data_IF_356122620402
#
_entry.id   IF_356122620402
#
_cell.length_a   1.000
_cell.length_b   1.000
_cell.length_c   1.000
_cell.angle_alpha   90.00
_cell.angle_beta   90.00
_cell.angle_gamma   90.00
#
_symmetry.space_group_name_H-M   'P 1'
#
loop_
_entity.id
_entity.type
_entity.pdbx_description
1 polymer ?
#
# COMPACT_ATOMS: atom_id res chain seq x y z
N UNK A 1 3.03 25.39 0.58
CA UNK A 1 2.93 24.90 -0.74
C UNK A 1 4.28 23.53 -0.77
N UNK A 2 3.22 22.20 -0.19
CA UNK A 2 3.88 20.73 -0.26
C UNK A 2 3.85 20.27 -1.54
N UNK A 3 5.37 20.21 -1.67
CA UNK A 3 5.73 19.70 -3.13
C UNK A 3 5.99 18.18 -2.42
N UNK A 4 5.26 17.40 -2.82
CA UNK A 4 5.10 15.83 -2.81
C UNK A 4 5.89 15.25 -3.98
N UNK A 5 7.12 14.61 -3.34
CA UNK A 5 8.23 14.37 -4.51
C UNK A 5 8.45 13.12 -4.12
N UNK A 6 8.00 11.94 -4.96
CA UNK A 6 8.46 11.16 -4.85
C UNK A 6 9.79 10.38 -5.17
N UNK A 7 9.97 9.81 -4.25
CA UNK A 7 11.71 9.07 -4.03
C UNK A 7 11.07 7.71 -4.83
N UNK A 8 12.42 7.47 -5.44
CA UNK A 8 12.45 6.00 -6.46
C UNK A 8 12.53 4.70 -4.99
N UNK A 9 11.87 4.46 -5.59
CA UNK A 9 11.49 2.84 -4.62
C UNK A 9 13.00 2.43 -4.11
N UNK A 10 12.92 1.85 -3.00
CA UNK A 10 14.37 1.63 -2.80
C UNK A 10 13.77 0.40 -1.88
N UNK A 11 12.97 -0.75 -2.47
CA UNK A 11 12.73 -2.07 -2.02
C UNK A 11 13.52 -2.98 -0.85
N UNK A 12 14.77 -2.75 -1.51
CA UNK A 12 15.60 -3.98 -1.00
C UNK A 12 15.99 -2.81 0.52
N UNK A 13 16.06 -1.59 1.21
CA UNK A 13 16.46 -1.27 2.28
C UNK A 13 16.03 -1.68 3.44
N UNK A 14 15.75 -3.06 3.70
CA UNK A 14 14.86 -2.94 5.47
C UNK A 14 15.76 -3.28 6.31
N UNK A 15 15.85 -2.51 7.16
CA UNK A 15 16.87 -2.62 8.28
C UNK A 15 16.96 -4.42 8.90
N UNK A 16 18.03 -4.70 8.77
CA UNK A 16 18.73 -6.26 8.86
C UNK A 16 18.03 -6.26 10.86
N UNK A 17 17.46 -7.66 10.62
CA UNK A 17 16.82 -7.80 11.68
C UNK A 17 17.86 -7.85 13.01
N UNK A 18 17.83 -7.21 14.55
CA UNK A 18 18.64 -7.50 15.43
C UNK A 18 19.18 -8.75 15.68
N UNK A 19 19.90 -9.24 15.05
CA UNK A 19 21.00 -10.95 15.82
C UNK A 19 20.82 -10.97 17.48
N UNK A 20 20.46 -12.10 17.55
CA UNK A 20 21.05 -12.11 19.40
C UNK A 20 22.67 -11.91 19.55
N UNK A 21 23.42 -10.87 20.16
CA UNK A 21 24.90 -11.25 20.35
C UNK A 21 25.45 -10.22 19.12
N UNK A 22 25.43 -9.73 18.36
CA UNK A 22 25.74 -8.34 17.12
C UNK A 22 25.66 -7.52 16.99
N UNK A 23 26.64 -6.09 17.49
CA UNK A 23 26.49 -4.86 18.07
C UNK A 23 25.21 -4.37 16.91
N UNK A 24 24.72 -3.28 17.45
CA UNK A 24 23.82 -2.69 16.55
C UNK A 24 24.58 -2.05 14.75
N UNK A 25 23.84 -2.15 13.93
CA UNK A 25 24.39 -1.60 12.53
C UNK A 25 24.59 -0.02 13.04
N UNK A 26 23.65 0.63 13.88
CA UNK A 26 24.20 2.06 14.58
C UNK A 26 25.76 2.46 15.09
N UNK A 27 26.25 1.13 15.49
CA UNK A 27 27.59 1.25 16.36
C UNK A 27 28.60 0.70 15.47
N UNK A 28 28.64 0.18 14.33
CA UNK A 28 29.18 -0.27 13.33
C UNK A 28 29.19 0.04 12.00
N UNK A 29 28.43 1.15 11.66
CA UNK A 29 28.78 1.65 10.18
C UNK A 29 27.87 1.48 9.14
N UNK A 30 28.44 1.76 7.83
CA UNK A 30 28.08 1.17 6.78
C UNK A 30 28.99 -0.04 6.29
N UNK A 31 29.82 -0.16 6.48
CA UNK A 31 30.67 -1.29 6.55
C UNK A 31 30.58 -2.89 7.11
N UNK A 32 29.31 -2.69 8.34
CA UNK A 32 28.77 -3.96 9.02
C UNK A 32 27.65 -4.44 7.95
N UNK A 33 27.20 -3.65 7.05
CA UNK A 33 26.16 -4.09 6.31
C UNK A 33 26.36 -4.87 4.96
N UNK A 34 25.58 -5.95 4.77
CA UNK A 34 25.96 -6.81 3.64
C UNK A 34 26.05 -5.43 2.18
N UNK A 35 27.05 -6.39 1.30
CA UNK A 35 27.39 -5.31 0.29
C UNK A 35 26.13 -5.07 -0.64
N UNK A 36 24.99 -5.49 -1.26
CA UNK A 36 24.19 -5.58 -1.86
C UNK A 36 23.28 -4.45 -1.05
N UNK A 37 23.20 -4.17 0.59
CA UNK A 37 22.77 -3.21 1.56
C UNK A 37 23.57 -1.68 1.34
N UNK A 38 25.01 -2.27 1.52
CA UNK A 38 25.42 -0.87 1.06
C UNK A 38 25.45 -0.08 -0.10
N UNK A 39 25.34 -0.81 -0.63
CA UNK A 39 24.90 -0.41 -2.53
C UNK A 39 23.36 0.47 -2.52
N UNK A 40 23.02 -0.48 -1.92
CA UNK A 40 21.59 0.30 -1.93
C UNK A 40 21.44 1.85 -1.10
N UNK A 41 22.16 1.77 0.08
CA UNK A 41 21.90 2.99 0.87
C UNK A 41 23.01 4.18 0.02
N UNK A 42 24.29 3.64 -0.68
CA UNK A 42 25.01 4.71 -1.35
C UNK A 42 24.36 5.31 -2.54
N UNK A 43 23.32 4.07 -3.01
CA UNK A 43 22.24 5.03 -4.31
C UNK A 43 21.16 5.83 -3.80
N UNK A 44 20.54 5.30 -2.34
CA UNK A 44 19.33 6.21 -1.23
C UNK A 44 20.36 7.75 -1.41
N UNK A 45 21.56 8.10 -0.62
CA UNK A 45 22.53 9.12 -0.38
C UNK A 45 22.00 9.68 -1.63
N UNK A 46 22.77 9.08 -2.73
CA UNK A 46 22.98 10.01 -3.68
C UNK A 46 21.53 10.58 -4.78
N UNK A 47 20.33 10.09 -4.45
CA UNK A 47 19.31 10.50 -5.00
C UNK A 47 18.38 11.58 -3.99
N UNK A 48 18.48 11.06 -2.74
CA UNK A 48 18.29 12.20 -1.85
C UNK A 48 19.21 13.51 -2.01
N UNK A 49 20.56 13.49 -1.83
CA UNK A 49 21.23 14.76 -2.63
C UNK A 49 20.90 15.52 -3.95
N UNK A 50 20.41 14.36 -4.97
CA UNK A 50 20.13 15.04 -6.01
C UNK A 50 18.54 15.73 -5.91
N UNK A 51 17.73 15.26 -5.47
CA UNK A 51 16.41 15.73 -5.03
C UNK A 51 16.61 16.85 -3.91
N UNK A 52 17.38 16.98 -2.84
CA UNK A 52 17.45 18.27 -1.95
C UNK A 52 18.15 19.15 -3.06
N UNK A 53 19.23 18.96 -3.62
CA UNK A 53 19.59 19.92 -4.79
C UNK A 53 18.73 20.73 -5.82
N UNK A 54 18.15 19.68 -6.27
CA UNK A 54 16.73 20.04 -7.40
C UNK A 54 15.30 21.37 -6.38
N UNK A 55 15.26 21.00 -5.16
CA UNK A 55 14.49 21.78 -4.26
C UNK A 55 15.41 22.86 -3.66
N UNK A 56 16.89 22.84 -3.97
CA UNK A 56 17.66 23.96 -3.20
C UNK A 56 17.87 24.06 -1.67
N UNK A 57 17.92 22.61 -0.89
CA UNK A 57 17.39 22.93 0.20
C UNK A 57 18.53 22.57 1.17
N UNK A 58 18.72 23.00 2.47
CA UNK A 58 19.87 22.73 3.37
C UNK A 58 18.63 22.12 4.53
N UNK A 59 18.75 20.50 4.26
CA UNK A 59 18.81 19.85 5.08
C UNK A 59 19.43 20.09 6.72
N UNK A 60 18.55 19.52 7.78
CA UNK A 60 18.81 19.00 8.87
C UNK A 60 18.80 17.83 9.34
N UNK A 61 19.22 16.59 9.72
CA UNK A 61 18.87 15.60 9.62
C UNK A 61 18.48 14.67 10.95
N UNK A 62 17.42 14.22 10.83
CA UNK A 62 17.11 13.35 12.68
C UNK A 62 16.78 11.90 11.95
N UNK A 63 17.69 11.20 12.51
CA UNK A 63 16.99 9.45 12.62
C UNK A 63 16.47 8.66 13.70
N UNK A 64 15.60 7.73 13.79
CA UNK A 64 15.19 6.86 14.31
C UNK A 64 15.31 5.56 13.92
N UNK A 65 15.94 4.78 14.31
CA UNK A 65 16.16 3.25 14.26
C UNK A 65 17.77 3.28 13.61
N UNK A 66 18.35 1.91 13.55
CA UNK A 66 19.90 1.75 13.17
C UNK A 66 20.19 1.95 11.53
N UNK A 67 19.35 1.24 10.51
CA UNK A 67 19.69 1.66 9.31
C UNK A 67 19.15 3.07 8.87
N UNK A 68 18.48 3.83 9.69
CA UNK A 68 18.12 5.54 9.61
C UNK A 68 19.62 6.09 10.29
N UNK A 69 20.17 6.08 11.22
CA UNK A 69 21.27 6.55 11.55
C UNK A 69 22.62 5.79 10.85
N UNK A 70 22.57 4.55 9.97
CA UNK A 70 23.83 5.08 9.09
C UNK A 70 23.38 5.35 7.51
N UNK A 71 21.62 5.70 7.05
CA UNK A 71 21.64 6.41 6.47
C UNK A 71 22.11 8.06 6.56
N UNK A 72 21.48 8.39 7.72
CA UNK A 72 21.94 9.92 7.93
C UNK A 72 23.51 10.70 7.84
N UNK A 73 24.51 9.39 8.59
CA UNK A 73 25.88 9.53 9.11
C UNK A 73 26.24 9.40 7.19
N UNK A 74 25.60 8.49 6.69
CA UNK A 74 26.40 8.32 5.53
C UNK A 74 25.91 9.99 4.63
N UNK A 75 24.47 10.30 4.16
CA UNK A 75 24.14 11.51 4.10
C UNK A 75 25.01 12.92 4.11
N UNK A 76 25.60 12.33 6.06
CA UNK A 76 26.45 13.81 6.66
C UNK A 76 27.54 13.86 5.98
N UNK A 77 28.22 12.97 5.61
CA UNK A 77 29.88 12.57 4.72
C UNK A 77 29.76 13.08 3.85
N UNK A 78 28.58 12.37 2.93
CA UNK A 78 28.45 12.91 1.76
C UNK A 78 28.75 14.08 1.16
N UNK A 79 30.02 14.23 0.35
CA UNK A 79 30.88 15.45 -0.18
C UNK A 79 30.21 16.56 -0.78
N UNK A 80 28.88 16.06 -1.91
CA UNK A 80 27.96 17.03 -2.64
C UNK A 80 27.31 17.43 -1.69
N UNK A 81 26.27 16.78 -0.59
CA UNK A 81 25.59 17.22 0.18
C UNK A 81 26.15 18.35 0.93
N UNK A 82 27.60 18.16 1.30
CA UNK A 82 28.19 18.76 2.47
C UNK A 82 28.16 20.67 1.56
N UNK A 83 28.73 20.12 0.40
CA UNK A 83 28.87 21.76 0.02
C UNK A 83 27.30 22.01 -0.68
N UNK A 84 26.26 21.82 -0.84
CA UNK A 84 24.96 22.11 -1.22
C UNK A 84 24.62 22.55 0.49
N UNK A 85 24.55 21.81 1.34
CA UNK A 85 24.02 22.63 3.04
C UNK A 85 24.75 23.84 2.87
N UNK A 86 26.46 24.26 2.37
CA UNK A 86 26.63 25.66 2.87
C UNK A 86 25.96 26.72 1.65
N UNK A 87 25.68 26.05 0.46
CA UNK A 87 24.88 27.07 -0.44
C UNK A 87 23.67 27.35 -0.31
N UNK A 88 22.72 26.33 0.09
CA UNK A 88 21.65 26.31 -0.01
C UNK A 88 20.91 27.13 1.62
N UNK A 89 19.66 28.09 1.24
CA UNK A 89 19.09 28.92 2.07
C UNK A 89 17.94 28.44 2.38
N UNK A 90 17.14 27.83 1.83
CA UNK A 90 16.03 26.82 2.47
C UNK A 90 15.82 26.10 2.86
N UNK A 91 15.65 26.24 4.00
CA UNK A 91 16.04 25.19 5.49
C UNK A 91 14.89 24.26 5.78
N UNK A 92 15.27 22.86 5.93
CA UNK A 92 14.46 21.41 6.18
C UNK A 92 14.69 20.57 7.40
N UNK A 93 13.90 19.89 7.72
CA UNK A 93 14.33 19.24 8.71
C UNK A 93 13.68 18.22 7.82
N UNK A 94 14.68 17.04 8.15
CA UNK A 94 14.18 15.78 7.51
C UNK A 94 14.85 14.77 8.39
N UNK A 95 13.86 13.50 8.97
CA UNK A 95 13.36 12.35 9.36
C UNK A 95 13.35 11.57 8.90
N UNK A 96 14.23 10.50 9.04
CA UNK A 96 14.81 8.71 8.94
C UNK A 96 14.06 7.84 9.75
N UNK A 97 13.36 7.22 9.32
CA UNK A 97 12.33 6.47 10.50
C UNK A 97 12.42 4.52 10.08
N UNK A 98 13.25 3.97 10.71
CA UNK A 98 13.30 2.56 10.42
C UNK A 98 11.46 1.60 10.20
N UNK A 99 11.35 1.50 9.29
CA UNK A 99 9.90 0.73 8.65
C UNK A 99 10.09 -0.43 10.30
N UNK A 100 10.61 -0.84 10.29
CA UNK A 100 10.71 -1.94 11.71
C UNK A 100 10.54 -1.60 12.93
N UNK A 101 10.17 0.03 13.00
CA UNK A 101 9.78 0.68 14.01
C UNK A 101 8.15 0.75 14.66
N UNK A 102 7.19 0.19 13.26
CA UNK A 102 6.29 0.47 13.26
C UNK A 102 5.89 -0.66 12.17
N UNK A 103 5.51 -1.82 12.73
CA UNK A 103 5.21 -2.88 11.29
C UNK A 103 4.22 -2.72 11.00
N UNK A 104 3.24 -2.85 12.72
CA UNK A 104 1.36 -2.84 12.79
C UNK A 104 0.93 -1.64 11.64
N UNK A 105 1.36 -0.86 11.27
CA UNK A 105 0.90 0.10 10.81
C UNK A 105 1.04 -0.20 8.99
N UNK A 106 1.87 -0.44 8.47
CA UNK A 106 2.44 -1.05 7.45
C UNK A 106 1.42 -2.37 7.20
N UNK A 107 1.04 -3.23 7.83
CA UNK A 107 -0.22 -4.61 7.50
C UNK A 107 -1.20 -4.02 8.61
N UNK A 108 -1.46 -2.92 9.17
CA UNK A 108 -2.91 -3.16 9.58
C UNK A 108 -3.59 -2.56 8.40
N UNK A 109 -5.20 -3.01 8.51
CA UNK A 109 -6.33 -2.30 7.68
C UNK A 109 -7.14 -1.80 8.07
N UNK A 110 -6.79 -0.40 8.87
CA UNK A 110 -7.27 0.06 9.63
C UNK A 110 -7.86 1.55 8.85
N UNK A 111 -6.93 1.70 7.84
CA UNK A 111 -7.70 2.38 6.46
C UNK A 111 -8.40 2.73 6.22
N UNK A 112 -9.31 3.91 6.35
CA UNK A 112 -10.74 3.96 5.71
C UNK A 112 -10.79 4.85 4.52
N UNK A 113 -9.97 5.34 3.82
CA UNK A 113 -9.83 6.49 2.41
C UNK A 113 -9.83 5.91 1.55
N UNK A 114 -10.57 6.21 0.34
CA UNK A 114 -10.60 5.18 -0.71
C UNK A 114 -9.25 4.55 -1.40
N UNK A 115 -8.83 5.67 -1.34
CA UNK A 115 -7.20 5.85 -2.02
C UNK A 115 -6.08 4.30 -1.44
N UNK A 116 -6.14 4.44 -0.32
CA UNK A 116 -5.70 3.11 0.33
C UNK A 116 -6.11 1.66 -0.70
N UNK A 117 -7.27 1.36 -0.19
CA UNK A 117 -8.02 0.84 -0.40
C UNK A 117 -8.20 0.47 -2.08
N UNK A 118 -8.37 1.35 -2.83
CA UNK A 118 -7.91 0.96 -4.53
C UNK A 118 -6.03 0.52 -4.60
N UNK A 119 -5.38 1.31 -3.76
CA UNK A 119 -3.94 0.58 -4.25
C UNK A 119 -3.68 -0.08 -3.72
N UNK A 120 -4.63 -1.08 -2.49
CA UNK A 120 -4.13 -2.64 -1.78
C UNK A 120 -5.20 -3.50 -2.89
N UNK A 121 -6.13 -2.91 -3.53
CA UNK A 121 -6.59 -4.12 -4.32
C UNK A 121 -6.72 -4.26 -5.53
N UNK A 122 -6.28 -3.37 -6.22
CA UNK A 122 -6.38 -2.93 -7.90
C UNK A 122 -4.85 -3.65 -8.14
N UNK A 123 -4.72 -4.32 -9.15
CA UNK A 123 -3.40 -5.33 -9.57
C UNK A 123 -2.41 -3.73 -9.83
N UNK A 124 -0.97 -3.66 -9.70
CA UNK A 124 0.58 -2.94 -10.37
C UNK A 124 0.03 -2.88 -11.62
N UNK A 125 0.29 -1.35 -11.78
CA UNK A 125 0.44 -0.86 -13.35
C UNK A 125 1.85 -1.47 -13.94
N UNK A 126 1.84 -2.33 -14.85
CA UNK A 126 2.93 -2.67 -15.12
C UNK A 126 4.26 -1.90 -15.39
N UNK A 127 5.07 -2.12 -14.85
CA UNK A 127 6.43 -1.40 -14.75
C UNK A 127 6.32 -0.12 -13.82
N UNK A 128 5.43 -0.27 -13.10
CA UNK A 128 5.58 1.00 -12.07
C UNK A 128 4.86 0.16 -10.40
N UNK A 129 5.63 0.63 -9.76
CA UNK A 129 5.35 0.34 -8.20
C UNK A 129 4.51 1.37 -7.33
N UNK A 130 4.23 2.59 -7.36
CA UNK A 130 3.18 2.79 -6.73
C UNK A 130 2.10 3.19 -7.37
N UNK A 131 1.48 2.98 -8.15
CA UNK A 131 0.44 3.13 -9.40
C UNK A 131 -0.30 1.94 -9.14
N UNK A 132 -1.63 1.46 -9.87
CA UNK A 132 -2.01 0.22 -9.80
C UNK A 132 -2.87 0.59 -11.24
N UNK A 133 -3.12 -0.22 -11.93
CA UNK A 133 -4.15 -0.22 -13.62
C UNK A 133 -5.09 -0.77 -12.77
N UNK A 134 -6.16 0.49 -14.41
CA UNK A 134 -7.30 0.45 -14.07
C UNK A 134 -7.48 -0.36 -15.38
N UNK A 135 -8.62 -1.45 -14.81
CA UNK A 135 -9.27 -1.76 -16.48
C UNK A 135 -10.19 -0.67 -17.03
N UNK A 136 -9.90 -0.41 -18.37
CA UNK A 136 -10.51 0.52 -19.43
C UNK A 136 -11.53 -0.05 -20.21
N UNK A 137 -11.95 -1.46 -20.44
CA UNK A 137 -13.04 -2.45 -21.27
C UNK A 137 -14.55 -1.41 -20.75
N UNK A 138 -14.54 -0.80 -19.95
CA UNK A 138 -16.25 -0.18 -19.64
C UNK A 138 -16.24 0.52 -20.50
N UNK A 139 -14.98 1.51 -21.05
CA UNK A 139 -15.17 2.90 -22.03
C UNK A 139 -14.96 1.97 -23.35
N UNK A 140 -14.41 1.12 -24.02
CA UNK A 140 -14.74 0.49 -25.15
C UNK A 140 -16.19 -0.50 -25.86
N UNK A 141 -16.23 -0.54 -26.65
CA UNK A 141 -16.88 -1.49 -27.52
C UNK A 141 -16.76 -2.91 -27.05
N UNK A 142 -15.69 -2.96 -26.50
CA UNK A 142 -15.55 -4.45 -26.63
C UNK A 142 -16.11 -4.88 -25.67
N UNK A 143 -16.26 -6.80 -26.01
CA UNK A 143 -16.70 -7.18 -24.59
C UNK A 143 -15.93 -8.44 -24.22
N UNK A 144 -15.57 -8.39 -23.16
CA UNK A 144 -14.66 -9.46 -23.01
C UNK A 144 -14.90 -9.81 -20.83
N UNK A 145 -14.96 -11.16 -20.62
CA UNK A 145 -14.80 -11.86 -19.58
C UNK A 145 -13.55 -11.51 -18.80
N UNK A 146 -12.65 -11.20 -19.65
CA UNK A 146 -10.91 -11.26 -19.45
C UNK A 146 -11.07 -9.76 -18.25
N UNK A 147 -10.60 -10.04 -16.97
CA UNK A 147 -10.30 -8.74 -17.02
C UNK A 147 -8.82 -8.20 -16.87
N UNK A 148 -7.76 -9.01 -17.18
CA UNK A 148 -6.56 -8.96 -17.66
C UNK A 148 -6.34 -8.78 -19.19
N UNK A 149 -7.42 -8.31 -20.14
CA UNK A 149 -7.30 -8.14 -21.67
C UNK A 149 -6.47 -7.31 -22.01
N UNK A 150 -5.22 -7.80 -22.38
CA UNK A 150 -3.94 -7.08 -23.24
C UNK A 150 -4.21 -6.39 -24.58
N UNK A 151 -5.44 -6.15 -25.21
CA UNK A 151 -5.82 -6.10 -26.15
C UNK A 151 -5.79 -4.10 -25.74
N UNK A 152 -6.70 -3.83 -24.75
CA UNK A 152 -7.10 -2.79 -24.21
C UNK A 152 -5.68 -2.49 -23.17
N UNK A 153 -5.26 -0.78 -23.40
CA UNK A 153 -4.49 -0.39 -22.47
C UNK A 153 -4.79 -0.11 -21.37
N UNK A 154 -4.00 -0.22 -20.01
CA UNK A 154 -4.65 -0.14 -18.63
C UNK A 154 -4.55 1.29 -18.76
N UNK A 155 -5.75 1.94 -17.37
CA UNK A 155 -5.67 3.11 -17.10
C UNK A 155 -4.72 2.75 -15.59
N UNK A 156 -4.82 4.76 -15.45
CA UNK A 156 -3.65 4.68 -13.75
C UNK A 156 -4.09 6.11 -13.17
N UNK A 157 -4.16 5.96 -12.49
CA UNK A 157 -4.27 6.98 -10.69
C UNK A 157 -3.46 8.25 -11.66
N UNK A 158 -2.23 8.39 -11.40
CA UNK A 158 -1.59 9.62 -12.03
C UNK A 158 -2.05 10.35 -12.84
N UNK A 159 -2.88 11.62 -12.56
CA UNK A 159 -3.16 12.73 -13.60
C UNK A 159 -2.79 13.78 -13.45
N UNK A 160 -1.73 14.04 -13.08
CA UNK A 160 -0.83 15.49 -13.55
C UNK A 160 -1.58 16.94 -13.93
N UNK A 161 -1.74 16.21 -15.45
CA UNK A 161 -2.42 17.59 -16.04
C UNK A 161 -4.11 17.94 -15.61
N UNK A 162 -4.45 16.77 -15.04
CA UNK A 162 -6.09 17.18 -14.98
C UNK A 162 -6.05 17.74 -13.58
N UNK A 163 -6.62 18.87 -13.58
CA UNK A 163 -7.18 19.44 -12.20
C UNK A 163 -8.49 18.92 -11.76
N UNK A 164 -9.35 18.64 -12.34
CA UNK A 164 -10.45 17.78 -11.92
C UNK A 164 -10.16 16.91 -11.19
N UNK A 165 -9.09 15.67 -11.82
CA UNK A 165 -8.58 14.61 -11.22
C UNK A 165 -7.81 14.83 -10.03
N UNK A 166 -6.82 15.53 -10.41
CA UNK A 166 -5.86 16.02 -9.25
C UNK A 166 -7.32 15.90 -7.80
N UNK A 167 -7.83 16.96 -7.55
CA UNK A 167 -8.84 17.27 -6.61
C UNK A 167 -9.46 16.10 -5.99
N UNK A 168 -10.06 15.24 -7.44
CA UNK A 168 -10.56 13.98 -6.74
C UNK A 168 -9.62 13.00 -6.16
N UNK A 169 -8.35 12.88 -6.48
CA UNK A 169 -7.38 12.24 -6.09
C UNK A 169 -7.05 12.73 -4.93
N UNK A 170 -7.16 14.12 -4.53
CA UNK A 170 -6.87 14.61 -3.41
C UNK A 170 -7.84 14.38 -2.19
N UNK A 171 -9.16 14.25 -2.35
CA UNK A 171 -10.77 13.66 -2.05
C UNK A 171 -10.60 12.13 -1.94
N UNK A 172 -10.09 11.41 -2.79
CA UNK A 172 -9.52 9.82 -2.19
C UNK A 172 -8.56 9.41 -0.81
N UNK A 173 -7.72 10.40 -0.53
CA UNK A 173 -6.54 10.60 0.12
C UNK A 173 -6.91 11.00 1.50
N UNK A 174 -8.19 11.84 1.87
CA UNK A 174 -8.12 13.03 2.91
C UNK A 174 -9.74 12.20 3.04
N UNK A 175 -10.44 12.11 2.34
CA UNK A 175 -11.93 11.51 2.78
C UNK A 175 -12.33 10.04 3.00
N UNK A 176 -13.25 9.49 4.05
CA UNK A 176 -14.24 8.31 4.35
C UNK A 176 -14.41 7.69 2.97
N UNK A 177 -14.31 6.60 2.97
CA UNK A 177 -14.94 6.04 1.91
C UNK A 177 -16.60 6.50 1.25
N UNK A 178 -17.16 7.04 1.72
CA UNK A 178 -18.61 6.83 1.63
C UNK A 178 -18.52 8.49 1.49
N UNK A 179 -17.80 9.68 1.69
CA UNK A 179 -17.55 10.67 1.35
C UNK A 179 -16.66 10.97 -0.08
N UNK A 180 -15.62 10.16 0.00
CA UNK A 180 -14.84 9.85 -1.08
C UNK A 180 -15.52 9.92 -2.32
N UNK A 181 -16.68 8.58 -2.24
CA UNK A 181 -17.51 8.07 -3.33
C UNK A 181 -18.67 9.04 -4.18
N UNK A 182 -18.94 9.82 -2.55
CA UNK A 182 -19.76 10.96 -3.06
C UNK A 182 -19.57 11.88 -4.03
N UNK A 183 -17.85 12.42 -3.76
CA UNK A 183 -17.48 13.22 -4.13
C UNK A 183 -16.93 12.33 -5.68
N UNK A 184 -16.57 11.57 -5.85
CA UNK A 184 -16.78 10.77 -7.15
C UNK A 184 -17.61 10.87 -7.80
N UNK A 185 -19.07 10.96 -7.46
CA UNK A 185 -19.93 11.21 -8.47
C UNK A 185 -20.40 12.50 -8.43
N UNK A 186 -20.16 13.37 -7.90
CA UNK A 186 -19.96 14.79 -8.23
C UNK A 186 -19.26 15.09 -8.93
N UNK A 187 -18.15 15.00 -9.46
CA UNK A 187 -17.05 15.03 -10.36
C UNK A 187 -17.77 14.79 -12.01
N UNK A 188 -18.21 13.41 -11.39
CA UNK A 188 -18.65 12.98 -12.56
C UNK A 188 -19.94 13.42 -13.25
N UNK A 189 -20.81 13.96 -12.23
CA UNK A 189 -21.96 14.82 -12.89
C UNK A 189 -21.63 15.75 -13.22
N UNK A 190 -20.58 16.66 -13.12
CA UNK A 190 -20.22 18.14 -13.72
C UNK A 190 -19.73 17.69 -14.79
N UNK A 191 -18.93 16.98 -14.77
CA UNK A 191 -17.78 16.48 -16.28
C UNK A 191 -19.20 16.03 -17.26
N UNK A 192 -20.24 15.08 -16.83
CA UNK A 192 -21.52 14.88 -17.68
C UNK A 192 -22.49 16.10 -17.94
N UNK A 193 -22.38 16.52 -17.28
CA UNK A 193 -23.10 18.43 -17.57
C UNK A 193 -22.53 18.83 -18.59
N UNK A 194 -21.25 19.06 -18.43
CA UNK A 194 -20.20 20.04 -19.52
C UNK A 194 -20.07 19.44 -20.60
N UNK A 195 -20.22 18.65 -20.97
CA UNK A 195 -20.38 17.72 -21.98
C UNK A 195 -21.95 17.34 -22.63
N UNK A 196 -22.87 17.76 -22.22
CA UNK A 196 -24.65 17.83 -22.59
C UNK A 196 -24.77 16.77 -22.44
N UNK A 197 -24.45 15.57 -21.49
CA UNK A 197 -24.59 14.17 -21.22
C UNK A 197 -26.06 13.94 -20.78
N UNK A 198 -26.83 13.11 -21.41
CA UNK A 198 -28.26 12.76 -20.52
C UNK A 198 -28.27 12.11 -19.52
N UNK A 199 -27.31 13.15 -18.31
CA UNK A 199 -27.34 12.37 -16.63
C UNK A 199 -28.88 12.55 -16.15
N UNK A 200 -28.83 11.24 -15.59
CA UNK A 200 -30.56 11.34 -14.99
C UNK A 200 -30.01 11.40 -12.85
N UNK A 201 -30.18 12.51 -12.43
CA UNK A 201 -29.59 12.71 -11.27
C UNK A 201 -30.94 11.89 -10.27
N UNK A 202 -30.42 11.08 -9.31
CA UNK A 202 -30.70 9.87 -8.33
C UNK A 202 -30.42 10.82 -6.94
N UNK A 203 -31.82 10.81 -6.09
CA UNK A 203 -31.08 11.31 -4.58
C UNK A 203 -31.45 10.08 -3.61
N UNK A 204 -30.10 9.72 -3.39
CA UNK A 204 -29.39 8.86 -2.27
C UNK A 204 -28.48 7.98 -2.33
N UNK A 205 -27.88 7.17 -1.95
CA UNK A 205 -26.67 6.62 -1.51
C UNK A 205 -25.94 6.68 -2.78
N UNK A 206 -24.89 6.52 -3.12
CA UNK A 206 -24.28 5.92 -4.17
C UNK A 206 -23.68 4.55 -4.36
N UNK A 207 -23.80 4.14 -5.11
CA UNK A 207 -23.86 2.87 -5.38
C UNK A 207 -22.52 2.68 -6.71
N UNK A 208 -21.65 1.64 -6.75
CA UNK A 208 -21.02 0.87 -8.18
C UNK A 208 -21.74 1.21 -9.15
N UNK A 209 -22.99 0.59 -9.12
CA UNK A 209 -23.60 0.79 -10.37
C UNK A 209 -24.14 1.82 -10.71
N UNK A 210 -24.22 2.68 -9.75
CA UNK A 210 -24.70 4.10 -10.15
C UNK A 210 -23.46 4.64 -11.11
N UNK A 211 -22.37 4.96 -10.53
CA UNK A 211 -20.98 5.22 -11.06
C UNK A 211 -20.69 4.67 -12.36
N UNK A 212 -20.95 3.34 -12.46
CA UNK A 212 -20.44 2.50 -13.75
C UNK A 212 -21.64 2.93 -14.93
N UNK A 213 -22.93 3.41 -14.58
CA UNK A 213 -24.06 3.81 -15.46
C UNK A 213 -23.62 5.16 -15.92
N UNK A 214 -23.61 5.99 -15.37
CA UNK A 214 -22.83 7.43 -15.29
C UNK A 214 -21.46 7.41 -16.30
N UNK A 215 -20.73 6.44 -16.29
CA UNK A 215 -18.93 6.29 -16.90
C UNK A 215 -19.56 6.40 -18.54
N UNK A 216 -20.55 5.08 -18.51
CA UNK A 216 -21.27 4.69 -19.51
C UNK A 216 -21.71 5.54 -20.65
N UNK A 217 -21.85 6.81 -20.06
CA UNK A 217 -22.62 8.25 -20.77
C UNK A 217 -21.36 8.38 -22.11
N UNK A 218 -19.99 8.28 -21.65
CA UNK A 218 -18.38 8.83 -22.34
C UNK A 218 -17.98 7.58 -23.20
N UNK A 219 -18.95 7.06 -23.49
CA UNK A 219 -18.05 5.45 -24.00
C UNK A 219 -18.57 6.05 -25.68
N UNK A 220 -19.16 6.59 -26.24
CA UNK A 220 -19.44 6.82 -27.46
C UNK A 220 -19.00 8.58 -28.08
N UNK A 221 -18.57 9.43 -26.88
CA UNK A 221 -17.85 10.47 -27.17
C UNK A 221 -16.74 10.53 -26.83
N UNK A 222 -15.69 10.38 -28.05
CA UNK A 222 -14.30 10.51 -27.92
C UNK A 222 -13.96 11.62 -27.36
N UNK A 223 -14.43 12.82 -27.63
CA UNK A 223 -14.13 13.97 -27.28
C UNK A 223 -14.11 14.19 -25.60
N UNK A 224 -15.77 14.00 -25.54
CA UNK A 224 -16.04 14.18 -23.69
C UNK A 224 -14.70 12.79 -23.02
N UNK A 225 -14.26 11.71 -23.50
CA UNK A 225 -13.41 10.96 -23.18
C UNK A 225 -12.11 11.53 -23.37
N UNK A 226 -11.37 12.57 -24.35
CA UNK A 226 -10.40 12.48 -24.03
C UNK A 226 -10.09 13.73 -22.79
N UNK A 227 -11.14 14.67 -22.77
CA UNK A 227 -11.46 15.82 -21.77
C UNK A 227 -11.44 15.58 -20.63
N UNK A 228 -12.01 14.38 -20.39
CA UNK A 228 -12.29 13.73 -18.70
C UNK A 228 -11.57 12.52 -18.65
N UNK A 229 -10.41 11.77 -19.26
CA UNK A 229 -9.95 10.68 -19.37
C UNK A 229 -9.36 10.37 -17.86
N UNK A 230 -8.63 11.29 -17.12
CA UNK A 230 -7.94 11.06 -15.87
C UNK A 230 -8.55 10.72 -14.59
N UNK A 231 -10.32 11.75 -14.94
CA UNK A 231 -11.23 11.82 -13.93
C UNK A 231 -11.94 10.27 -14.33
N UNK A 232 -12.47 9.98 -15.56
CA UNK A 232 -13.28 8.73 -15.48
C UNK A 232 -12.04 7.27 -14.92
N UNK A 233 -10.50 7.69 -15.29
CA UNK A 233 -9.86 6.64 -14.95
C UNK A 233 -10.22 6.24 -12.93
N UNK A 234 -10.11 7.32 -12.54
CA UNK A 234 -10.00 7.55 -11.10
C UNK A 234 -11.07 6.97 -10.96
N UNK A 235 -12.46 7.56 -11.17
CA UNK A 235 -13.97 6.77 -10.84
C UNK A 235 -14.16 5.74 -11.07
N UNK A 236 -13.52 4.92 -12.22
CA UNK A 236 -12.98 3.28 -12.95
C UNK A 236 -12.64 2.33 -11.61
N UNK A 237 -11.34 3.22 -10.73
CA UNK A 237 -11.11 2.22 -9.76
C UNK A 237 -11.42 2.51 -8.72
N UNK A 238 -12.54 3.70 -8.41
CA UNK A 238 -13.15 3.02 -7.34
C UNK A 238 -14.22 2.16 -7.31
N UNK A 239 -14.86 2.09 -9.03
CA UNK A 239 -15.86 1.56 -9.05
C UNK A 239 -15.47 -0.09 -8.81
N UNK A 240 -13.99 -0.47 -9.53
CA UNK A 240 -13.60 -1.71 -9.86
C UNK A 240 -13.18 -1.73 -8.26
N UNK A 241 -12.63 -1.30 -7.32
CA UNK A 241 -12.29 -1.42 -5.72
C UNK A 241 -13.49 -2.37 -4.96
N UNK A 242 -14.54 -1.05 -5.20
CA UNK A 242 -16.16 -1.01 -4.69
C UNK A 242 -16.68 -2.71 -4.38
N UNK A 243 -16.35 -3.22 -6.39
CA UNK A 243 -16.74 -4.58 -6.14
C UNK A 243 -16.37 -5.80 -6.29
N UNK A 244 -14.89 -5.07 -6.22
CA UNK A 244 -13.55 -6.28 -5.91
C UNK A 244 -14.07 -7.26 -4.93
N UNK A 245 -14.16 -8.78 -4.82
CA UNK A 245 -13.98 -10.04 -3.54
C UNK A 245 -13.20 -9.39 -2.54
N UNK A 246 -12.22 -8.94 -2.42
CA UNK A 246 -11.55 -8.59 -1.62
C UNK A 246 -11.98 -7.62 -0.29
N UNK A 247 -12.76 -6.66 -1.18
CA UNK A 247 -13.44 -6.02 0.22
C UNK A 247 -13.89 -6.66 1.19
N UNK A 248 -14.64 -7.94 0.74
CA UNK A 248 -15.12 -8.16 2.15
C UNK A 248 -13.88 -8.99 3.09
N UNK A 249 -12.83 -9.46 2.36
CA UNK A 249 -11.70 -9.76 3.24
C UNK A 249 -11.19 -8.78 3.76
N UNK A 250 -11.50 -7.33 3.45
CA UNK A 250 -10.64 -6.55 4.37
C UNK A 250 -11.51 -5.67 5.27
N UNK A 251 -12.72 -5.84 5.28
CA UNK A 251 -13.46 -5.71 6.42
C UNK A 251 -13.41 -7.28 7.62
N UNK A 252 -13.28 -8.57 7.27
CA UNK A 252 -13.34 -9.03 8.24
C UNK A 252 -11.89 -9.08 9.25
N UNK A 253 -10.88 -8.65 8.14
CA UNK A 253 -9.33 -8.36 8.83
C UNK A 253 -9.57 -7.23 9.88
N UNK A 254 -9.90 -6.45 9.58
CA UNK A 254 -10.46 -5.00 10.34
C UNK A 254 -11.22 -5.45 11.44
N UNK A 255 -12.63 -5.71 11.49
CA UNK A 255 -12.81 -7.18 12.46
C UNK A 255 -12.28 -7.44 13.66
N UNK A 256 -11.07 -7.90 12.99
CA UNK A 256 -10.07 -9.19 13.81
C UNK A 256 -9.78 -8.20 14.05
N UNK A 257 -8.48 -7.07 13.41
CA UNK A 257 -8.05 -6.58 14.52
C UNK A 257 -8.11 -5.83 15.36
N UNK A 258 -9.33 -5.17 15.48
CA UNK A 258 -9.75 -4.60 16.36
C UNK A 258 -10.35 -5.31 17.49
N UNK A 259 -10.94 -6.39 17.06
CA UNK A 259 -11.20 -7.89 18.53
C UNK A 259 -9.60 -8.09 19.33
N UNK A 260 -8.55 -7.79 18.70
CA UNK A 260 -7.39 -8.39 18.98
C UNK A 260 -6.83 -6.96 19.89
N UNK A 261 -7.42 -5.64 18.97
CA UNK A 261 -7.11 -4.49 20.28
C UNK A 261 -7.62 -4.58 21.33
N UNK A 262 -8.91 -4.89 21.55
CA UNK A 262 -9.39 -5.10 22.87
C UNK A 262 -9.22 -6.37 23.98
N UNK A 263 -8.48 -7.15 23.56
CA UNK A 263 -8.06 -8.38 24.05
C UNK A 263 -7.11 -8.60 24.47
N UNK A 264 -6.03 -7.46 23.75
CA UNK A 264 -4.90 -7.51 24.17
C UNK A 264 -3.91 -7.28 25.65
N UNK A 265 -5.03 -6.73 26.46
CA UNK A 265 -4.68 -6.63 27.88
C UNK A 265 -4.91 -8.03 28.94
N UNK A 266 -5.07 -8.51 28.51
CA UNK A 266 -5.48 -10.07 29.45
C UNK A 266 -4.53 -11.22 28.47
N UNK A 267 -3.72 -12.01 28.90
CA UNK A 267 -3.39 -13.25 28.77
C UNK A 267 -3.71 -14.03 27.57
N UNK A 268 -4.22 -13.69 26.56
CA UNK A 268 -4.94 -14.60 25.89
C UNK A 268 -4.59 -14.39 24.30
N UNK A 269 -3.23 -14.06 24.00
CA UNK A 269 -2.69 -14.38 22.51
C UNK A 269 -2.12 -15.75 22.03
N UNK A 270 -2.53 -16.87 23.19
CA UNK A 270 -2.59 -18.23 22.73
C UNK A 270 -4.28 -18.80 22.14
N UNK A 271 -5.28 -18.15 22.92
CA UNK A 271 -6.65 -17.94 22.55
C UNK A 271 -6.67 -17.39 20.78
N UNK A 272 -5.83 -16.23 20.25
CA UNK A 272 -6.37 -15.77 19.50
C UNK A 272 -5.53 -16.55 18.31
N UNK A 273 -4.22 -17.39 18.57
CA UNK A 273 -4.02 -18.03 17.69
C UNK A 273 -4.50 -19.48 17.39
N UNK A 274 -5.51 -19.83 18.70
CA UNK A 274 -6.26 -20.67 18.51
C UNK A 274 -7.47 -20.53 17.74
N UNK A 275 -8.23 -19.37 17.37
CA UNK A 275 -8.97 -18.98 16.44
C UNK A 275 -8.33 -18.76 15.10
N UNK A 276 -7.41 -18.39 14.80
CA UNK A 276 -6.67 -18.50 13.43
C UNK A 276 -6.42 -19.65 13.11
N UNK A 277 -6.16 -21.09 14.02
CA UNK A 277 -6.32 -22.65 13.36
C UNK A 277 -7.60 -23.08 12.35
N UNK A 278 -8.20 -22.79 12.42
CA UNK A 278 -9.46 -23.64 11.80
C UNK A 278 -9.15 -22.38 11.00
N UNK A 279 -9.45 -21.31 10.46
CA UNK A 279 -9.29 -20.62 9.21
C UNK A 279 -8.21 -20.99 8.21
N UNK A 280 -7.14 -21.75 8.86
CA UNK A 280 -5.70 -22.52 7.90
C UNK A 280 -6.26 -22.98 7.27
N UNK A 281 -6.59 -23.32 5.82
CA UNK A 281 -7.42 -24.75 5.15
C UNK A 281 -5.86 -24.78 4.44
N UNK A 282 -5.96 -26.29 3.93
CA UNK A 282 -4.92 -26.69 2.86
C UNK A 282 -6.01 -25.97 1.18
N UNK A 283 -4.99 -25.98 0.56
CA UNK A 283 -5.03 -25.92 -1.11
C UNK A 283 -6.49 -26.26 -1.26
N UNK A 284 -6.55 -27.56 -1.65
CA UNK A 284 -8.04 -28.39 -1.54
C UNK A 284 -9.23 -28.20 -1.50
N UNK A 285 -9.15 -27.21 0.43
CA UNK A 285 -10.41 -27.12 0.88
C UNK A 285 -10.70 -25.61 0.83
N UNK A 286 -9.94 -24.92 -0.12
CA UNK A 286 -9.70 -23.57 -0.14
C UNK A 286 -11.08 -23.27 -1.08
N UNK A 287 -12.05 -22.13 -0.39
CA UNK A 287 -12.88 -21.45 -1.67
C UNK A 287 -12.44 -20.17 -1.88
N UNK A 288 -12.41 -18.96 -3.15
CA UNK A 288 -12.29 -18.30 -3.17
C UNK A 288 -12.53 -17.33 -1.97
N UNK A 289 -13.52 -16.92 -1.36
CA UNK A 289 -13.53 -16.05 -0.26
C UNK A 289 -12.52 -16.74 0.99
N UNK A 290 -11.89 -17.38 0.90
CA UNK A 290 -10.84 -17.81 2.13
C UNK A 290 -9.89 -17.39 2.21
N UNK A 291 -8.68 -17.16 2.89
CA UNK A 291 -7.67 -16.49 3.46
C UNK A 291 -6.54 -17.32 2.79
N UNK A 292 -5.58 -17.36 1.95
CA UNK A 292 -4.52 -17.41 1.66
C UNK A 292 -2.89 -17.54 3.14
N UNK A 293 -2.00 -18.02 2.26
CA UNK A 293 -1.04 -18.37 2.80
C UNK A 293 -0.30 -16.70 3.32
N UNK A 294 -0.73 -16.24 2.92
CA UNK A 294 0.15 -14.37 2.67
C UNK A 294 -0.69 -13.80 3.75
N UNK A 295 -2.08 -14.06 3.22
CA UNK A 295 -2.54 -13.25 4.14
C UNK A 295 -2.82 -13.44 5.80
N UNK A 296 -2.29 -14.78 5.77
CA UNK A 296 -2.08 -15.06 7.46
C UNK A 296 -0.93 -14.53 7.83
N UNK A 297 0.20 -14.72 7.01
CA UNK A 297 1.91 -14.17 7.36
C UNK A 297 1.28 -12.42 7.75
N UNK A 298 0.46 -11.89 6.92
CA UNK A 298 0.25 -10.45 7.24
C UNK A 298 -0.11 -10.01 8.69
N UNK A 299 -1.34 -11.05 9.10
CA UNK A 299 -1.69 -10.90 9.89
C UNK A 299 -1.22 -11.58 11.44
N UNK A 300 -0.36 -12.28 11.25
CA UNK A 300 0.74 -12.48 12.51
C UNK A 300 1.69 -11.32 12.52
N UNK A 301 2.29 -11.01 11.30
CA UNK A 301 2.67 -10.17 11.51
C UNK A 301 2.23 -8.47 12.50
N UNK A 302 0.73 -8.23 11.74
CA UNK A 302 0.45 -7.52 12.38
C UNK A 302 0.28 -7.83 14.14
N UNK A 303 -0.15 -8.90 14.58
CA UNK A 303 -0.69 -9.58 15.57
C UNK A 303 0.56 -9.33 16.55
N UNK A 304 2.00 -9.84 16.46
CA UNK A 304 2.94 -9.74 17.51
C UNK A 304 3.71 -7.90 16.68
N UNK A 305 3.19 -7.53 16.26
CA UNK A 305 3.83 -5.95 15.72
C UNK A 305 2.85 -5.11 17.29
N UNK A 306 1.59 -5.63 17.35
CA UNK A 306 0.71 -4.51 18.22
C UNK A 306 1.26 -5.05 19.78
N UNK A 307 0.87 -6.52 19.73
CA UNK A 307 1.36 -6.77 21.46
C UNK A 307 2.67 -6.21 22.13
N UNK A 308 3.57 -6.60 21.08
CA UNK A 308 5.34 -6.43 21.70
C UNK A 308 5.82 -6.96 22.37
N UNK A 309 6.38 -6.95 23.94
CA UNK A 309 6.86 -7.34 24.30
C UNK A 309 5.85 -9.25 24.94
N UNK A 310 5.99 -10.10 24.21
CA UNK A 310 5.27 -11.31 24.50
C UNK A 310 6.33 -11.91 25.31
N UNK A 311 5.45 -11.95 26.88
CA UNK A 311 5.60 -12.74 28.20
C UNK A 311 5.32 -14.25 27.48
N UNK A 312 6.45 -14.45 27.42
CA UNK A 312 6.51 -16.10 27.24
C UNK A 312 6.12 -17.22 28.29
N UNK A 313 5.52 -18.13 27.40
CA UNK A 313 4.32 -19.33 28.61
C UNK A 313 3.91 -21.16 27.34
N UNK A 314 3.78 -22.06 28.24
CA UNK A 314 3.82 -23.17 27.83
C UNK A 314 2.65 -23.27 26.99
N UNK A 315 1.29 -23.20 27.08
CA UNK A 315 0.40 -22.59 26.36
C UNK A 315 0.18 -21.83 25.16
N UNK A 316 1.16 -20.67 25.10
CA UNK A 316 1.27 -19.90 24.16
C UNK A 316 2.39 -20.58 22.93
N UNK A 317 3.67 -21.17 23.74
CA UNK A 317 4.53 -21.53 22.28
C UNK A 317 3.61 -22.64 21.64
N UNK A 318 2.54 -23.56 22.98
CA UNK A 318 1.70 -24.80 22.03
C UNK A 318 1.08 -24.23 21.13
N UNK A 319 0.58 -23.21 21.19
CA UNK A 319 -0.79 -22.38 20.38
C UNK A 319 0.79 -22.26 18.71
N UNK A 320 1.23 -21.50 19.64
CA UNK A 320 2.42 -21.16 18.43
C UNK A 320 2.67 -22.28 17.33
N UNK A 321 3.14 -23.85 17.96
CA UNK A 321 3.40 -24.84 17.23
C UNK A 321 2.33 -24.91 16.58
N UNK A 322 1.44 -24.58 16.84
CA UNK A 322 -0.11 -25.68 16.20
C UNK A 322 -0.16 -24.62 14.89
N UNK A 323 -0.38 -23.53 15.29
CA UNK A 323 -0.22 -22.39 13.84
C UNK A 323 0.71 -22.59 13.25
N UNK A 324 2.19 -22.97 13.73
CA UNK A 324 3.12 -22.88 12.57
C UNK A 324 2.92 -23.88 11.44
N UNK A 325 2.58 -25.25 12.62
CA UNK A 325 2.48 -26.53 11.72
C UNK A 325 1.39 -26.53 10.70
N UNK A 326 0.15 -25.88 11.22
CA UNK A 326 -1.04 -25.61 10.10
C UNK A 326 -0.42 -24.71 8.91
N UNK A 327 0.30 -23.90 9.02
CA UNK A 327 0.61 -23.33 7.71
C UNK A 327 1.47 -23.89 7.06
N UNK A 328 3.04 -24.36 7.65
CA UNK A 328 3.53 -25.14 6.93
C UNK A 328 3.10 -26.05 6.16
N UNK A 329 1.76 -27.15 6.51
CA UNK A 329 1.09 -27.59 6.01
C UNK A 329 0.62 -27.45 4.62
N UNK A 330 -0.29 -26.01 4.56
CA UNK A 330 -1.24 -25.49 3.85
C UNK A 330 -0.11 -24.56 2.76
N UNK A 331 1.08 -24.41 3.06
CA UNK A 331 2.07 -24.13 2.79
C UNK A 331 2.84 -25.14 1.18
N UNK A 332 2.99 -25.90 1.77
CA UNK A 332 3.45 -27.25 1.37
C UNK A 332 2.66 -28.36 0.39
N UNK A 333 1.37 -28.24 0.58
CA UNK A 333 -0.06 -28.09 -0.07
C UNK A 333 -0.20 -27.15 -1.30
N UNK A 334 0.64 -26.10 -1.56
CA UNK A 334 0.24 -25.39 -2.75
C UNK A 334 1.18 -25.79 -3.90
N UNK A 335 0.11 -25.83 -4.86
CA UNK A 335 0.63 -26.28 -6.27
C UNK A 335 1.39 -25.67 -6.97
N UNK A 336 1.59 -23.70 -6.71
CA UNK A 336 2.48 -23.00 -7.13
C UNK A 336 2.76 -21.70 -5.81
N UNK A 337 3.49 -22.10 -5.09
CA UNK A 337 3.90 -20.96 -3.99
C UNK A 337 3.66 -19.56 -4.69
N UNK A 338 3.48 -18.50 -3.69
CA UNK A 338 3.47 -17.17 -4.36
C UNK A 338 4.80 -16.45 -4.22
N UNK A 339 5.17 -15.51 -4.59
CA UNK A 339 6.69 -14.87 -5.29
C UNK A 339 7.38 -14.26 -3.54
N UNK A 340 5.82 -14.02 -2.61
CA UNK A 340 6.34 -13.91 -1.69
C UNK A 340 6.54 -15.18 -0.50
N UNK A 341 6.21 -16.14 -0.83
CA UNK A 341 6.51 -17.47 -0.20
C UNK A 341 7.58 -18.04 -0.59
N UNK A 342 7.76 -17.86 -2.00
CA UNK A 342 9.17 -18.65 -2.77
C UNK A 342 10.34 -17.72 -1.90
N UNK A 343 10.16 -16.78 -1.56
CA UNK A 343 11.51 -16.17 -0.90
C UNK A 343 11.91 -16.29 0.35
N UNK A 344 10.79 -16.88 1.01
CA UNK A 344 10.91 -17.20 2.41
C UNK A 344 11.24 -18.54 2.42
N UNK A 345 11.04 -19.78 1.63
CA UNK A 345 11.11 -20.78 2.07
C UNK A 345 12.29 -21.34 1.10
#
# INVERSE_FOLDING_TARGET
SSELCLLPAADGLLPPLPSTGRPSPAEVGLGALPAELQAAVRGLVGNLDALFGAMGLREENFAVGALSRVVAAELASYASARNRRRTSTNKASVVFVDRTLDLAGAVGHHGDNLAEKILSVLPKLPGHKTDVMVNMVELTALQTADDTCGIIAPGCLAQPNDPAAKALWESFMNLKQKEAVMEARRHLVEAASRENLPIKMSMGRVTPEQLSSYIQLFKNNLKALENHCGLLQLVMAAVQMLKHPQTCKWDNFLAFERLLLQTIDESEMSSVLKQLLPMIKSYSERTKDDYTCEDFLVLLVYMYSVVGEIKSGQELDTAEEEVKKALVKAICDEPEPSPLVQKIT
#
